data_IF_765802767905
#
_entry.id   IF_765802767905
#
_cell.length_a   1.000
_cell.length_b   1.000
_cell.length_c   1.000
_cell.angle_alpha   90.00
_cell.angle_beta   90.00
_cell.angle_gamma   90.00
#
_symmetry.space_group_name_H-M   'P 1'
#
loop_
_entity.id
_entity.type
_entity.pdbx_description
1 polymer ?
#
# COMPACT_ATOMS: atom_id res chain seq x y z
N UNK A 1 23.13 -27.25 9.75
CA UNK A 1 23.98 -27.40 8.83
C UNK A 1 25.32 -27.11 9.33
N UNK A 2 26.40 -26.92 8.00
CA UNK A 2 27.75 -26.60 8.82
C UNK A 2 28.04 -25.51 8.55
N UNK A 3 27.83 -24.51 9.28
CA UNK A 3 27.92 -22.92 8.72
C UNK A 3 29.05 -22.56 8.18
N UNK A 4 30.41 -23.23 8.89
CA UNK A 4 31.80 -22.80 8.32
C UNK A 4 31.81 -23.17 6.65
N UNK A 5 31.25 -24.40 6.34
CA UNK A 5 31.36 -24.42 5.30
C UNK A 5 30.38 -23.84 3.85
N UNK A 6 28.95 -23.27 4.40
CA UNK A 6 28.47 -22.26 3.91
C UNK A 6 29.18 -21.04 3.32
N UNK A 7 30.02 -20.05 4.30
CA UNK A 7 30.77 -19.40 4.60
C UNK A 7 31.86 -19.21 3.79
N UNK A 8 32.41 -20.40 3.34
CA UNK A 8 33.75 -20.94 2.47
C UNK A 8 32.93 -20.80 0.78
N UNK A 9 32.19 -21.69 0.87
CA UNK A 9 31.39 -21.66 -0.76
C UNK A 9 30.92 -20.51 -0.88
N UNK A 10 30.02 -19.58 0.08
CA UNK A 10 29.79 -17.85 -0.25
C UNK A 10 30.90 -17.22 -0.37
N UNK A 11 31.91 -17.29 0.53
CA UNK A 11 33.25 -16.44 -0.30
C UNK A 11 33.64 -16.75 -1.97
N UNK A 12 33.46 -18.23 -2.14
CA UNK A 12 34.40 -18.10 -3.37
C UNK A 12 33.35 -17.96 -4.58
N UNK A 13 32.21 -17.95 -4.59
CA UNK A 13 31.03 -17.29 -5.36
C UNK A 13 30.79 -15.90 -5.13
N UNK A 14 31.29 -14.92 -4.10
CA UNK A 14 31.43 -13.52 -4.35
C UNK A 14 32.54 -13.25 -5.05
N UNK A 15 33.88 -14.05 -4.64
CA UNK A 15 35.11 -13.51 -5.18
C UNK A 15 35.37 -13.87 -6.80
N UNK A 16 34.28 -14.60 -7.40
CA UNK A 16 34.45 -14.93 -8.94
C UNK A 16 33.08 -14.36 -9.51
N UNK A 17 32.49 -13.81 -8.77
CA UNK A 17 31.26 -12.80 -8.92
C UNK A 17 30.39 -13.84 -9.89
N UNK A 18 29.79 -15.07 -9.70
CA UNK A 18 29.23 -15.92 -9.73
C UNK A 18 28.17 -16.31 -9.28
N UNK A 19 26.77 -16.27 -9.72
CA UNK A 19 25.38 -16.87 -9.17
C UNK A 19 25.44 -18.16 -8.66
N UNK A 20 24.76 -18.25 -7.87
CA UNK A 20 24.61 -19.47 -7.19
C UNK A 20 23.81 -20.10 -7.89
N UNK A 21 24.25 -21.01 -9.12
CA UNK A 21 23.52 -22.08 -9.46
C UNK A 21 23.93 -23.47 -9.08
N UNK A 22 22.92 -24.25 -9.20
CA UNK A 22 23.61 -25.96 -9.02
C UNK A 22 24.58 -26.73 -8.81
N UNK A 23 25.20 -26.66 -10.91
CA UNK A 23 26.47 -26.76 -11.09
C UNK A 23 27.65 -25.93 -10.69
N UNK A 24 27.41 -25.01 -10.23
CA UNK A 24 28.33 -23.96 -9.61
C UNK A 24 28.80 -24.15 -8.06
N UNK A 25 27.81 -24.21 -7.66
CA UNK A 25 27.45 -24.88 -5.90
C UNK A 25 28.05 -26.36 -5.26
N UNK A 26 27.88 -27.22 -6.68
CA UNK A 26 28.54 -28.45 -6.92
C UNK A 26 29.73 -28.36 -6.83
N UNK A 27 30.11 -27.50 -7.84
CA UNK A 27 31.63 -27.62 -7.89
C UNK A 27 32.35 -27.00 -6.94
N UNK A 28 31.88 -25.72 -6.28
CA UNK A 28 32.47 -24.83 -5.03
C UNK A 28 32.66 -26.17 -4.05
N UNK A 29 31.53 -26.91 -4.13
CA UNK A 29 31.83 -27.72 -3.01
C UNK A 29 32.49 -29.00 -3.27
N UNK A 30 32.77 -29.59 -4.35
CA UNK A 30 34.05 -30.43 -4.96
C UNK A 30 35.22 -29.78 -4.36
N UNK A 31 35.60 -28.62 -5.11
CA UNK A 31 36.54 -27.96 -4.38
C UNK A 31 37.13 -28.08 -3.24
N UNK A 32 35.98 -28.04 -2.21
CA UNK A 32 36.33 -27.65 -0.74
C UNK A 32 36.42 -28.96 0.16
N UNK A 33 36.61 -30.49 -0.85
CA UNK A 33 36.33 -31.46 -0.57
C UNK A 33 35.15 -32.10 -0.15
N UNK A 34 33.94 -31.36 -0.57
CA UNK A 34 32.67 -32.27 0.24
C UNK A 34 32.16 -32.53 -0.90
N UNK A 35 31.04 -33.96 -1.15
CA UNK A 35 30.55 -34.46 -1.99
C UNK A 35 28.37 -34.45 -0.85
N UNK A 36 28.21 -34.02 -1.62
CA UNK A 36 26.66 -33.26 -0.80
C UNK A 36 25.26 -34.73 -2.45
N UNK A 37 23.96 -34.99 -1.49
CA UNK A 37 23.66 -35.88 -2.49
C UNK A 37 22.54 -34.38 -3.00
N UNK A 38 22.11 -34.67 -4.50
CA UNK A 38 21.13 -33.92 -5.22
C UNK A 38 20.42 -32.54 -4.13
N UNK A 39 19.48 -33.52 -3.22
CA UNK A 39 17.92 -32.78 -2.38
C UNK A 39 19.08 -31.31 -1.43
N UNK A 40 20.35 -31.96 -0.95
CA UNK A 40 21.37 -31.07 -0.01
C UNK A 40 21.85 -30.32 -1.24
N UNK A 41 22.42 -30.28 -2.38
CA UNK A 41 22.82 -29.77 -3.02
C UNK A 41 21.85 -28.69 -3.63
N UNK A 42 20.86 -28.86 -3.55
CA UNK A 42 19.59 -27.87 -4.14
C UNK A 42 19.25 -26.90 -3.06
N UNK A 43 18.97 -27.47 -1.58
CA UNK A 43 19.02 -26.84 -0.21
C UNK A 43 20.01 -25.72 -0.20
N UNK A 44 21.51 -26.23 -0.56
CA UNK A 44 22.50 -25.31 0.01
C UNK A 44 22.58 -24.17 -1.23
N UNK A 45 22.08 -24.54 -2.43
CA UNK A 45 22.03 -23.69 -3.81
C UNK A 45 20.72 -22.44 -3.35
N UNK A 46 19.75 -22.94 -3.14
CA UNK A 46 18.77 -21.91 -2.64
C UNK A 46 19.37 -21.23 -1.28
N UNK A 47 20.12 -21.66 0.65
CA UNK A 47 20.25 -21.02 1.32
C UNK A 47 21.17 -19.60 0.65
N UNK A 48 22.20 -20.17 -0.38
CA UNK A 48 23.15 -19.28 -1.01
C UNK A 48 22.50 -18.02 -1.89
N UNK A 49 21.40 -18.53 -2.67
CA UNK A 49 20.42 -17.60 -3.32
C UNK A 49 20.31 -16.44 -2.65
N UNK A 50 19.48 -17.08 -1.79
CA UNK A 50 18.99 -16.00 -0.58
C UNK A 50 19.74 -15.39 0.44
N UNK A 51 21.19 -16.03 0.93
CA UNK A 51 22.65 -15.23 1.28
C UNK A 51 23.13 -14.28 0.60
N UNK A 52 23.13 -14.44 -1.24
CA UNK A 52 23.77 -13.53 -2.12
C UNK A 52 23.35 -12.88 -3.00
N UNK A 53 22.12 -13.02 -2.57
CA UNK A 53 20.87 -11.85 -3.84
C UNK A 53 19.69 -12.05 -2.92
N UNK A 54 19.15 -12.58 -1.80
CA UNK A 54 17.81 -12.94 -1.06
C UNK A 54 17.74 -11.46 0.43
N UNK A 55 16.67 -11.84 0.96
CA UNK A 55 17.05 -11.09 2.66
C UNK A 55 17.55 -11.88 3.27
N UNK A 56 18.60 -12.84 2.98
CA UNK A 56 19.19 -13.79 3.52
C UNK A 56 18.13 -14.26 5.28
N UNK A 57 18.85 -13.92 5.91
CA UNK A 57 18.00 -14.61 7.18
C UNK A 57 16.57 -14.19 7.46
N UNK A 58 16.30 -13.16 7.10
CA UNK A 58 14.55 -12.48 6.74
C UNK A 58 14.09 -13.62 5.46
N UNK A 59 14.50 -14.21 4.79
CA UNK A 59 14.01 -14.76 3.91
C UNK A 59 12.18 -16.09 4.11
N UNK A 60 13.01 -17.11 4.88
CA UNK A 60 11.88 -17.53 5.81
C UNK A 60 10.67 -16.68 6.07
N UNK A 61 10.80 -15.78 6.75
CA UNK A 61 10.14 -14.99 7.04
C UNK A 61 8.83 -13.97 6.48
N UNK A 62 9.61 -13.59 5.22
CA UNK A 62 8.76 -12.96 4.27
C UNK A 62 8.07 -13.88 3.37
N UNK A 63 8.54 -15.08 3.06
CA UNK A 63 7.75 -15.87 2.81
C UNK A 63 6.61 -16.56 3.44
N UNK A 64 6.32 -16.39 4.48
CA UNK A 64 4.87 -16.79 5.13
C UNK A 64 3.75 -15.46 4.86
N UNK A 65 3.44 -16.09 4.39
CA UNK A 65 1.86 -15.88 3.63
C UNK A 65 0.76 -14.57 4.35
N UNK A 66 1.32 -14.85 5.61
CA UNK A 66 0.27 -14.44 6.59
C UNK A 66 1.19 -12.66 7.34
N UNK A 67 2.44 -12.71 6.79
CA UNK A 67 3.62 -11.27 7.30
C UNK A 67 3.32 -10.49 6.49
N UNK A 68 2.90 -9.46 6.92
CA UNK A 68 2.98 -7.96 6.31
C UNK A 68 3.94 -7.49 6.63
N UNK A 69 4.68 -7.25 7.78
CA UNK A 69 5.88 -6.08 8.02
C UNK A 69 6.95 -7.00 8.62
N UNK A 70 8.21 -6.69 8.58
CA UNK A 70 9.78 -7.03 9.13
C UNK A 70 10.33 -5.86 9.41
N UNK A 71 10.49 -6.21 10.66
CA UNK A 71 11.39 -4.79 11.35
C UNK A 71 12.90 -5.78 12.04
N UNK A 72 13.71 -5.04 11.81
CA UNK A 72 15.24 -5.31 12.30
C UNK A 72 15.54 -3.78 12.94
N UNK A 73 15.48 -3.83 14.23
CA UNK A 73 15.58 -2.76 15.12
C UNK A 73 17.53 -3.13 15.82
N UNK A 74 18.33 -4.04 15.18
CA UNK A 74 19.29 -4.52 15.69
C UNK A 74 19.64 -6.13 15.69
N UNK A 75 20.72 -5.91 15.68
CA UNK A 75 21.00 -7.56 15.28
C UNK A 75 20.76 -9.04 16.04
N UNK A 76 20.22 -8.88 17.35
CA UNK A 76 19.02 -9.41 18.34
C UNK A 76 17.78 -9.17 18.15
N UNK A 77 17.41 -8.22 17.66
CA UNK A 77 16.07 -7.26 17.57
C UNK A 77 15.04 -7.35 16.30
N UNK A 78 14.50 -8.27 16.38
CA UNK A 78 13.80 -8.81 14.63
C UNK A 78 12.30 -9.47 14.79
N UNK A 79 11.56 -8.50 14.19
CA UNK A 79 10.12 -8.29 14.54
C UNK A 79 9.41 -8.73 13.54
N UNK A 80 7.93 -9.27 13.65
CA UNK A 80 7.06 -9.44 12.14
C UNK A 80 5.56 -8.64 12.65
N UNK A 81 4.88 -8.59 12.01
CA UNK A 81 3.10 -7.83 12.17
C UNK A 81 2.36 -9.04 11.04
N UNK A 82 1.77 -9.95 11.65
CA UNK A 82 0.81 -10.77 10.84
C UNK A 82 -0.74 -10.65 10.44
N UNK A 83 -0.74 -9.07 11.39
CA UNK A 83 -2.18 -8.38 10.89
C UNK A 83 -2.71 -7.86 12.08
N UNK A 84 -2.37 -8.64 13.23
CA UNK A 84 -2.39 -8.63 14.99
C UNK A 84 -1.71 -7.93 15.80
N UNK A 85 -1.00 -7.09 14.90
CA UNK A 85 0.28 -6.78 15.74
C UNK A 85 1.62 -7.13 16.14
N UNK A 86 3.08 -6.36 16.48
CA UNK A 86 4.21 -6.72 16.24
C UNK A 86 4.86 -7.96 17.14
N UNK A 87 5.02 -8.91 16.89
CA UNK A 87 5.49 -10.35 17.37
C UNK A 87 7.33 -10.38 17.54
N UNK A 88 7.98 -10.71 18.14
CA UNK A 88 9.44 -11.17 18.03
C UNK A 88 9.70 -12.18 17.94
N UNK A 89 10.89 -12.11 16.77
CA UNK A 89 10.76 -13.37 15.94
C UNK A 89 12.34 -14.40 16.54
N UNK A 90 12.63 -15.49 16.66
CA UNK A 90 13.58 -16.14 16.74
C UNK A 90 14.87 -15.51 15.79
N UNK A 91 15.23 -14.89 14.64
CA UNK A 91 15.65 -14.42 14.09
C UNK A 91 16.84 -13.73 14.30
N UNK A 92 18.01 -13.94 14.47
CA UNK A 92 19.70 -13.10 15.03
C UNK A 92 20.59 -12.78 13.98
N UNK A 93 20.66 -11.73 13.49
CA UNK A 93 22.56 -11.23 12.81
C UNK A 93 23.71 -12.05 13.56
N UNK A 94 24.60 -11.82 12.99
CA UNK A 94 25.95 -12.17 13.93
C UNK A 94 26.08 -10.75 14.00
N UNK A 95 26.00 -9.84 13.68
CA UNK A 95 26.63 -8.20 14.07
C UNK A 95 25.86 -6.94 13.15
N UNK A 96 26.12 -5.96 13.49
CA UNK A 96 25.03 -4.78 13.32
C UNK A 96 25.72 -4.47 11.55
N UNK A 97 27.02 -5.03 11.37
CA UNK A 97 27.29 -4.52 10.02
C UNK A 97 26.84 -5.90 9.63
N UNK A 98 26.61 -7.14 9.69
CA UNK A 98 25.57 -7.89 8.88
C UNK A 98 24.30 -7.45 8.71
N UNK A 99 23.44 -6.91 9.57
CA UNK A 99 22.38 -6.10 9.11
C UNK A 99 22.47 -4.58 8.08
N UNK A 100 23.64 -4.18 8.85
CA UNK A 100 24.27 -3.32 7.09
C UNK A 100 24.37 -3.26 6.15
N UNK A 101 25.27 -4.74 5.86
CA UNK A 101 25.47 -5.57 4.51
C UNK A 101 23.83 -6.17 3.76
N UNK A 102 23.00 -6.47 4.08
CA UNK A 102 22.05 -6.80 4.14
C UNK A 102 21.27 -5.74 3.84
N UNK A 103 21.22 -4.57 4.41
CA UNK A 103 20.36 -3.57 3.72
C UNK A 103 21.18 -3.03 2.67
N UNK A 104 22.75 -3.30 2.43
CA UNK A 104 23.66 -2.21 1.38
C UNK A 104 23.14 -2.80 0.13
N UNK A 105 22.95 -4.55 0.33
CA UNK A 105 22.87 -5.60 -0.73
C UNK A 105 21.25 -4.96 -1.03
N UNK A 106 20.38 -5.18 -0.36
CA UNK A 106 18.69 -4.92 -0.84
C UNK A 106 18.73 -3.65 -1.57
N UNK A 107 19.42 -2.90 -1.16
CA UNK A 107 19.10 -1.02 -2.13
C UNK A 107 19.59 -1.41 -3.09
N UNK A 108 21.19 -2.10 -3.33
CA UNK A 108 22.05 -2.34 -4.31
C UNK A 108 20.93 -2.99 -5.53
N UNK A 109 20.71 -3.66 -5.34
CA UNK A 109 19.71 -4.70 -5.86
C UNK A 109 18.75 -3.77 -7.00
N UNK A 110 18.15 -2.89 -6.53
CA UNK A 110 17.36 -2.02 -7.29
C UNK A 110 18.10 -0.29 -7.82
N UNK A 111 19.43 -0.63 -7.51
CA UNK A 111 19.90 0.68 -8.39
C UNK A 111 19.84 1.84 -7.39
N UNK A 112 20.12 1.57 -5.69
CA UNK A 112 19.84 2.49 -4.75
C UNK A 112 21.03 2.70 -3.74
N UNK A 113 21.59 3.58 -3.30
CA UNK A 113 22.13 3.80 -2.57
C UNK A 113 22.59 3.76 -1.41
N UNK A 114 23.18 2.93 -0.47
CA UNK A 114 23.05 3.33 1.10
C UNK A 114 24.47 2.97 1.55
N UNK A 115 24.81 4.42 1.73
CA UNK A 115 26.57 4.29 2.52
C UNK A 115 26.44 5.56 3.80
N UNK A 116 27.62 5.61 4.08
CA UNK A 116 28.26 7.23 5.49
C UNK A 116 27.71 8.27 4.55
N UNK A 117 27.17 8.64 2.88
CA UNK A 117 26.94 9.78 2.48
C UNK A 117 25.49 9.88 1.86
N UNK A 118 24.73 8.74 2.13
CA UNK A 118 23.43 8.06 1.64
C UNK A 118 23.11 7.57 3.04
N UNK A 119 22.88 7.87 4.52
CA UNK A 119 22.78 7.07 5.42
C UNK A 119 21.43 6.29 5.76
N UNK A 120 20.23 6.64 4.60
CA UNK A 120 19.21 6.12 4.64
C UNK A 120 18.35 5.84 3.04
N UNK A 121 17.85 4.93 3.39
CA UNK A 121 17.12 4.41 1.42
C UNK A 121 15.86 3.93 1.74
N UNK A 122 15.12 4.46 0.87
CA UNK A 122 13.47 3.93 0.63
C UNK A 122 13.62 3.21 -1.12
N UNK A 123 13.29 1.68 -0.90
CA UNK A 123 13.47 0.96 -2.08
C UNK A 123 12.39 0.09 -2.16
N UNK A 124 11.83 -0.52 -3.48
CA UNK A 124 11.18 -1.14 -4.13
C UNK A 124 11.75 -2.45 -4.56
N UNK A 125 12.12 -3.83 -4.30
CA UNK A 125 12.22 -4.68 -4.45
C UNK A 125 11.45 -5.06 -5.69
N UNK A 126 11.86 -6.12 -6.42
CA UNK A 126 11.29 -6.60 -8.22
C UNK A 126 9.91 -7.75 -7.61
N UNK A 127 9.99 -8.00 -6.51
CA UNK A 127 8.54 -8.58 -5.40
C UNK A 127 7.50 -8.02 -5.34
N UNK A 128 8.10 -6.46 -5.58
CA UNK A 128 6.85 -5.45 -4.94
C UNK A 128 6.99 -5.34 -3.66
N UNK A 129 8.07 -6.41 -2.83
CA UNK A 129 8.39 -5.19 -1.32
C UNK A 129 9.06 -3.99 -0.84
N UNK A 130 8.30 -3.43 -0.25
CA UNK A 130 8.80 -2.20 0.16
C UNK A 130 9.97 -2.29 1.53
N UNK A 131 11.05 -1.39 1.09
CA UNK A 131 12.34 -1.62 1.78
C UNK A 131 12.52 -0.40 2.56
N UNK A 132 12.91 0.07 3.57
CA UNK A 132 13.16 1.73 3.86
C UNK A 132 14.64 0.77 5.10
N UNK A 133 15.73 1.13 4.95
CA UNK A 133 16.34 1.26 6.16
C UNK A 133 17.40 2.47 6.45
N UNK A 134 18.04 2.66 7.34
CA UNK A 134 19.04 3.50 8.01
C UNK A 134 19.93 3.44 8.96
N UNK A 135 21.18 3.73 8.39
CA UNK A 135 22.53 3.22 9.01
C UNK A 135 23.10 4.07 9.98
N UNK A 136 23.86 3.62 10.61
CA UNK A 136 24.21 4.76 11.86
C UNK A 136 25.48 5.76 10.49
N UNK A 137 25.86 6.52 11.32
CA UNK A 137 25.48 7.70 12.49
C UNK A 137 23.44 8.02 12.90
N UNK A 138 22.98 8.20 11.53
CA UNK A 138 21.71 8.46 12.08
C UNK A 138 20.62 7.54 12.77
N UNK A 139 20.99 5.87 12.56
CA UNK A 139 20.61 5.13 13.51
C UNK A 139 21.62 4.96 15.10
N UNK A 140 21.36 5.71 15.67
CA UNK A 140 22.41 5.76 16.99
C UNK A 140 22.53 4.27 17.67
N UNK A 141 21.44 3.48 17.32
CA UNK A 141 21.54 2.07 18.55
C UNK A 141 22.60 0.90 17.28
N UNK A 142 22.50 1.38 15.90
CA UNK A 142 22.51 0.34 14.98
C UNK A 142 21.94 0.65 13.93
N UNK A 143 22.26 -0.17 13.06
CA UNK A 143 21.63 -0.12 11.44
C UNK A 143 20.23 -1.08 11.34
N UNK A 144 19.23 -0.29 10.82
CA UNK A 144 17.34 -0.67 10.99
C UNK A 144 17.05 -0.84 9.57
N UNK A 145 16.72 -1.51 9.37
CA UNK A 145 15.54 -2.32 8.41
C UNK A 145 13.81 -2.74 8.33
N UNK A 146 13.27 -1.63 7.74
CA UNK A 146 11.74 -2.23 7.48
C UNK A 146 11.24 -2.51 6.07
N UNK A 147 11.02 -3.57 6.15
CA UNK A 147 10.12 -4.65 5.08
C UNK A 147 8.55 -4.73 5.46
N UNK A 148 7.93 -3.82 4.24
CA UNK A 148 6.60 -4.57 3.97
C UNK A 148 6.23 -5.22 2.82
N UNK A 149 5.92 -6.24 3.18
CA UNK A 149 5.71 -7.78 1.93
C UNK A 149 4.32 -6.98 1.37
N UNK A 150 4.27 -6.97 -0.13
CA UNK A 150 3.19 -6.66 -0.62
C UNK A 150 2.07 -7.74 -0.16
N UNK A 151 0.91 -7.48 -0.48
CA UNK A 151 0.04 -8.57 -0.31
C UNK A 151 -0.50 -9.14 -1.89
N UNK A 152 -0.23 -10.47 -1.86
CA UNK A 152 -0.50 -10.98 -3.58
C UNK A 152 -1.77 -11.10 -4.26
N UNK A 153 -2.48 -11.07 -3.10
CA UNK A 153 -4.08 -11.10 -3.47
C UNK A 153 -4.92 -9.79 -3.36
N UNK A 154 -5.87 -8.97 -3.54
CA UNK A 154 -6.80 -8.21 -3.20
C UNK A 154 -7.76 -9.26 -2.49
N UNK A 155 -8.29 -8.61 -1.81
CA UNK A 155 -9.49 -8.98 -0.82
C UNK A 155 -10.68 -8.87 -1.77
N UNK A 156 -11.44 -9.73 -1.59
CA UNK A 156 -13.09 -9.88 -2.13
C UNK A 156 -13.83 -8.55 -1.29
N UNK A 157 -14.72 -7.68 -1.69
CA UNK A 157 -15.82 -7.34 -0.72
C UNK A 157 -16.43 -8.58 -0.21
N UNK A 158 -17.10 -9.26 -0.21
CA UNK A 158 -17.66 -11.07 -0.14
C UNK A 158 -16.47 -11.35 1.43
N UNK A 159 -15.14 -11.64 1.22
CA UNK A 159 -14.37 -11.77 2.00
C UNK A 159 -14.03 -10.88 3.29
N UNK A 160 -14.25 -9.29 2.82
CA UNK A 160 -14.07 -8.33 3.56
C UNK A 160 -15.81 -8.44 4.85
N UNK A 161 -16.79 -8.74 3.75
CA UNK A 161 -17.78 -8.72 4.63
C UNK A 161 -17.92 -10.23 5.72
N UNK A 162 -17.03 -11.13 5.13
CA UNK A 162 -17.38 -12.82 5.99
C UNK A 162 -16.39 -12.62 7.31
N UNK A 163 -15.52 -11.56 7.16
CA UNK A 163 -14.39 -11.06 8.08
C UNK A 163 -14.97 -9.78 9.26
N UNK A 164 -16.22 -9.71 8.51
CA UNK A 164 -17.08 -9.04 9.26
C UNK A 164 -16.23 -7.25 9.63
N UNK A 165 -15.45 -7.12 8.82
CA UNK A 165 -14.87 -5.55 8.40
C UNK A 165 -16.29 -4.62 7.47
N UNK A 166 -17.46 -5.29 7.39
CA UNK A 166 -18.38 -4.83 6.85
C UNK A 166 -19.72 -5.54 6.96
N UNK A 167 -20.93 -5.01 7.24
CA UNK A 167 -22.20 -5.97 7.11
C UNK A 167 -22.74 -6.09 5.70
N UNK A 168 -23.55 -6.60 5.63
CA UNK A 168 -24.85 -7.19 4.00
C UNK A 168 -25.30 -5.69 3.67
N UNK A 169 -25.67 -4.76 4.72
CA UNK A 169 -26.23 -3.96 4.49
C UNK A 169 -25.36 -2.48 4.12
N UNK A 170 -24.07 -2.49 4.33
CA UNK A 170 -22.84 -1.40 4.36
C UNK A 170 -21.93 -2.33 2.44
N UNK A 171 -22.26 -4.01 2.64
CA UNK A 171 -21.53 -4.39 1.12
C UNK A 171 -22.55 -3.42 0.04
N UNK A 172 -23.79 -3.90 0.03
CA UNK A 172 -24.64 -3.40 -0.37
C UNK A 172 -24.54 -1.78 -0.88
N UNK A 173 -24.53 -0.79 0.06
CA UNK A 173 -24.47 0.28 0.17
C UNK A 173 -23.34 0.80 -1.15
N UNK A 174 -22.09 -0.34 -0.82
CA UNK A 174 -20.76 0.09 -1.84
C UNK A 174 -21.00 -0.59 -3.50
N UNK A 175 -20.99 -1.69 -3.13
CA UNK A 175 -21.49 -1.92 -4.55
C UNK A 175 -22.56 -1.45 -5.26
N UNK A 176 -23.63 -0.20 -4.60
CA UNK A 176 -23.99 0.58 -5.40
C UNK A 176 -22.90 1.80 -5.73
N UNK A 177 -22.21 2.17 -5.14
CA UNK A 177 -21.31 3.42 -5.81
C UNK A 177 -20.72 3.26 -6.89
N UNK A 178 -20.38 1.98 -6.87
CA UNK A 178 -19.85 1.36 -7.89
C UNK A 178 -20.28 1.28 -8.75
N UNK A 179 -21.70 0.43 -9.32
CA UNK A 179 -22.64 0.31 -10.24
C UNK A 179 -23.35 1.38 -11.07
N UNK A 180 -23.38 2.64 -9.56
CA UNK A 180 -24.27 3.93 -10.05
C UNK A 180 -23.02 5.09 -10.62
N UNK A 181 -21.57 4.65 -10.61
CA UNK A 181 -20.40 4.69 -10.63
C UNK A 181 -20.11 6.67 -9.73
N UNK A 182 -20.70 6.83 -8.50
CA UNK A 182 -20.36 7.65 -7.69
C UNK A 182 -19.01 7.89 -7.32
N UNK A 183 -18.72 9.14 -7.12
CA UNK A 183 -17.47 9.50 -6.74
C UNK A 183 -17.51 9.58 -5.53
N UNK A 184 -16.23 8.96 -5.19
CA UNK A 184 -16.09 8.87 -3.61
C UNK A 184 -14.85 8.89 -3.01
N UNK A 185 -14.34 9.37 -2.09
CA UNK A 185 -12.96 8.71 -1.45
C UNK A 185 -13.01 7.86 0.00
N UNK A 186 -11.84 6.83 0.37
CA UNK A 186 -11.73 6.36 1.28
C UNK A 186 -10.87 7.19 2.37
N UNK A 187 -11.54 7.38 3.64
CA UNK A 187 -10.86 7.88 4.74
C UNK A 187 -10.13 7.13 5.76
N UNK A 188 -9.08 7.43 6.68
CA UNK A 188 -9.42 6.91 8.06
C UNK A 188 -7.64 6.88 7.97
N UNK A 189 -7.29 6.70 9.57
CA UNK A 189 -6.30 6.40 9.72
C UNK A 189 -4.98 5.63 9.60
N UNK A 190 -3.18 5.94 9.91
CA UNK A 190 -2.44 4.86 9.16
C UNK A 190 -3.05 3.14 9.37
N UNK A 191 -2.88 2.03 8.26
CA UNK A 191 -3.49 0.78 8.79
C UNK A 191 -4.27 0.38 9.24
N UNK A 192 -5.63 1.36 8.59
CA UNK A 192 -7.11 1.29 8.80
C UNK A 192 -7.62 0.18 7.47
N UNK A 193 -6.73 -0.16 6.61
CA UNK A 193 -7.05 -0.37 5.46
C UNK A 193 -7.71 -0.22 4.64
N UNK A 194 -7.64 1.24 3.86
CA UNK A 194 -8.24 2.11 3.08
C UNK A 194 -8.11 1.49 1.76
N UNK A 195 -6.40 1.06 1.06
CA UNK A 195 -6.03 0.58 -0.23
C UNK A 195 -6.65 -0.76 -0.05
N UNK A 196 -7.11 -1.60 1.27
CA UNK A 196 -7.33 -2.77 0.37
C UNK A 196 -9.27 -2.81 0.36
N UNK A 197 -9.57 -2.14 1.28
CA UNK A 197 -10.72 -1.81 0.72
C UNK A 197 -11.20 -1.26 -0.64
N UNK A 198 -10.16 -0.80 -0.62
CA UNK A 198 -10.77 0.49 -2.10
C UNK A 198 -10.65 -0.50 -3.25
N UNK A 199 -9.05 -1.25 -3.22
CA UNK A 199 -8.88 -2.33 -4.08
C UNK A 199 -10.00 -3.27 -4.73
N UNK A 200 -10.56 -3.58 -3.24
CA UNK A 200 -11.57 -4.83 -3.47
C UNK A 200 -12.81 -4.16 -3.86
N UNK A 201 -13.40 -3.12 -3.89
CA UNK A 201 -14.40 -1.87 -4.59
C UNK A 201 -14.04 -1.94 -6.24
N UNK A 202 -12.70 -1.75 -6.12
CA UNK A 202 -12.28 -1.67 -7.69
C UNK A 202 -12.59 -2.76 -8.38
N UNK A 203 -12.45 -3.76 -7.96
CA UNK A 203 -12.80 -5.41 -8.40
C UNK A 203 -14.00 -5.61 -9.09
N UNK A 204 -15.32 -4.71 -8.25
CA UNK A 204 -16.92 -4.84 -8.48
C UNK A 204 -16.68 -4.14 -9.50
N UNK A 205 -15.80 -3.13 -10.08
CA UNK A 205 -15.88 -2.38 -11.55
C UNK A 205 -16.52 -3.35 -12.72
N UNK A 206 -17.35 -2.87 -13.80
CA UNK A 206 -17.40 -3.52 -14.60
C UNK A 206 -16.45 -4.11 -15.59
N UNK A 207 -16.12 -4.99 -16.20
CA UNK A 207 -15.33 -5.71 -16.81
C UNK A 207 -14.77 -4.71 -18.12
N UNK A 208 -15.49 -4.26 -18.61
CA UNK A 208 -15.50 -3.39 -19.70
C UNK A 208 -14.62 -1.73 -19.59
N UNK A 209 -14.91 -1.28 -18.28
CA UNK A 209 -14.56 -0.01 -18.04
C UNK A 209 -12.64 -0.12 -17.79
N UNK A 210 -12.34 1.17 -18.47
CA UNK A 210 -10.32 1.23 -18.00
C UNK A 210 -10.55 2.11 -16.91
N UNK A 211 -9.66 1.39 -15.65
CA UNK A 211 -9.17 1.75 -14.78
C UNK A 211 -8.03 2.47 -14.76
N UNK A 212 -7.97 3.63 -14.57
CA UNK A 212 -6.14 4.41 -14.16
C UNK A 212 -5.93 4.32 -12.95
N UNK A 213 -5.34 4.02 -12.58
CA UNK A 213 -4.07 4.17 -10.61
C UNK A 213 -3.57 4.75 -11.06
N UNK A 214 -3.26 5.47 -10.00
CA UNK A 214 -1.95 6.86 -9.82
C UNK A 214 -1.84 6.21 -8.78
N UNK A 215 -0.29 6.09 -7.92
CA UNK A 215 0.00 5.68 -6.86
C UNK A 215 1.10 6.02 -6.49
N UNK A 216 1.48 6.66 -5.18
CA UNK A 216 3.12 6.66 -5.18
C UNK A 216 4.23 5.16 -4.95
N UNK A 217 3.17 4.55 -4.78
CA UNK A 217 3.90 3.11 -4.61
C UNK A 217 2.65 2.52 -5.19
N UNK A 218 3.06 1.65 -6.13
CA UNK A 218 1.87 0.75 -6.55
C UNK A 218 1.18 -0.58 -5.59
N UNK A 219 0.39 -0.01 -4.86
CA UNK A 219 -0.46 -0.90 -3.96
C UNK A 219 -1.42 -1.49 -4.03
N UNK A 220 -2.47 -0.89 -5.06
CA UNK A 220 -3.59 -1.28 -5.64
C UNK A 220 -3.37 -2.46 -6.46
N UNK A 221 -4.06 -3.87 -6.08
CA UNK A 221 -3.82 -4.50 -7.09
C UNK A 221 -5.29 -5.25 -7.40
N UNK A 222 -6.50 -4.70 -7.89
CA UNK A 222 -7.78 -5.12 -8.05
C UNK A 222 -7.87 -6.38 -9.17
N UNK A 223 -8.54 -7.18 -8.73
CA UNK A 223 -9.07 -8.41 -9.53
C UNK A 223 -9.85 -8.01 -10.69
N UNK A 224 -9.20 -7.28 -11.59
CA UNK A 224 -10.48 -6.63 -12.61
C UNK A 224 -8.59 -6.53 -14.20
N UNK A 225 -9.86 -7.00 -15.46
CA UNK A 225 -8.67 -7.42 -16.53
C UNK A 225 -8.19 -5.78 -17.13
N UNK A 226 -8.85 -4.88 -16.95
CA UNK A 226 -8.34 -3.69 -17.39
C UNK A 226 -8.01 -2.51 -16.55
N UNK A 227 -7.10 -3.28 -15.44
CA UNK A 227 -6.31 -2.25 -14.61
C UNK A 227 -4.95 -1.75 -15.06
N UNK A 228 -4.69 -0.33 -15.19
CA UNK A 228 -4.00 0.48 -15.73
C UNK A 228 -3.25 1.23 -14.36
N UNK A 229 -2.19 0.72 -13.83
CA UNK A 229 -1.14 1.13 -13.19
C UNK A 229 0.20 2.02 -13.12
N UNK A 230 0.18 3.52 -12.83
CA UNK A 230 0.59 4.22 -12.75
C UNK A 230 1.26 5.18 -11.68
N UNK A 231 2.90 4.56 -11.33
CA UNK A 231 3.45 4.94 -10.31
C UNK A 231 4.52 6.19 -10.58
N UNK A 232 4.32 7.00 -9.43
CA UNK A 232 5.28 8.30 -9.31
C UNK A 232 6.54 7.71 -8.99
N UNK A 233 7.89 9.06 -9.51
CA UNK A 233 8.94 8.55 -9.30
C UNK A 233 9.65 9.39 -8.69
N UNK A 234 10.68 9.50 -7.78
CA UNK A 234 11.59 9.98 -7.20
C UNK A 234 12.69 10.56 -8.15
N UNK A 235 13.23 11.63 -7.71
CA UNK A 235 14.25 12.16 -8.92
C UNK A 235 15.34 11.63 -8.30
N UNK A 236 16.60 11.09 -9.37
CA UNK A 236 17.27 10.40 -9.32
C UNK A 236 18.15 11.50 -7.92
N UNK A 237 19.99 10.75 -7.86
CA UNK A 237 20.94 11.20 -7.03
C UNK A 237 20.73 12.97 -7.93
N UNK A 238 21.23 13.32 -9.13
CA UNK A 238 21.31 14.46 -9.81
C UNK A 238 20.19 15.68 -9.60
N UNK A 239 19.01 14.91 -9.03
CA UNK A 239 17.38 16.00 -8.94
C UNK A 239 16.85 15.49 -10.23
N UNK A 240 17.57 14.67 -11.66
CA UNK A 240 16.55 14.85 -12.57
C UNK A 240 15.29 13.34 -12.90
N UNK A 241 14.48 13.62 -13.67
CA UNK A 241 13.91 12.61 -14.01
C UNK A 241 12.37 12.38 -12.45
N UNK A 242 12.39 13.23 -12.09
CA UNK A 242 10.86 13.55 -11.16
C UNK A 242 9.83 13.36 -11.70
N UNK A 243 8.64 12.26 -11.40
CA UNK A 243 7.68 12.29 -12.15
C UNK A 243 6.46 12.14 -10.58
N UNK A 244 5.76 13.26 -10.65
CA UNK A 244 4.98 13.43 -9.42
C UNK A 244 3.26 12.97 -9.93
N UNK A 245 3.02 12.54 -8.40
CA UNK A 245 1.40 12.03 -8.61
C UNK A 245 0.51 13.27 -9.38
N UNK A 246 0.66 14.18 -9.57
CA UNK A 246 0.19 15.09 -10.02
C UNK A 246 0.18 15.56 -11.57
N UNK A 247 1.55 15.42 -11.98
CA UNK A 247 1.59 15.11 -13.38
C UNK A 247 1.21 14.18 -13.87
N UNK A 248 1.00 12.37 -12.88
CA UNK A 248 0.72 11.41 -13.75
C UNK A 248 -0.87 11.63 -13.42
N UNK A 249 -1.98 12.15 -12.41
CA UNK A 249 -3.08 12.60 -12.96
C UNK A 249 -3.57 13.12 -14.12
N UNK A 250 -2.76 13.74 -14.41
CA UNK A 250 -2.72 14.81 -16.13
C UNK A 250 -2.77 13.98 -17.06
N UNK A 251 -1.46 12.85 -16.85
CA UNK A 251 -1.44 11.42 -18.56
C UNK A 251 -2.44 11.16 -18.35
N UNK A 252 -3.09 10.73 -16.88
CA UNK A 252 -3.81 9.38 -17.29
C UNK A 252 -5.35 10.22 -17.49
N UNK A 253 -5.54 11.22 -17.75
CA UNK A 253 -6.80 11.84 -18.45
C UNK A 253 -6.80 11.71 -19.97
N UNK A 254 -5.57 11.53 -20.26
CA UNK A 254 -5.30 11.48 -21.68
C UNK A 254 -5.16 9.95 -22.11
N UNK A 255 -5.44 9.15 -21.43
CA UNK A 255 -5.49 7.42 -21.33
C UNK A 255 -6.62 7.10 -21.77
N UNK A 256 -7.57 7.79 -21.88
CA UNK A 256 -9.03 7.57 -21.99
C UNK A 256 -9.78 6.35 -21.08
N UNK A 257 -9.95 7.16 -19.43
CA UNK A 257 -9.82 6.23 -18.11
C UNK A 257 -11.81 6.21 -18.25
N UNK A 258 -12.65 5.00 -17.80
CA UNK A 258 -13.29 5.47 -17.50
C UNK A 258 -13.63 5.54 -16.02
N UNK A 259 -12.30 4.97 -14.99
CA UNK A 259 -12.67 5.50 -14.28
C UNK A 259 -10.60 5.88 -13.62
N UNK A 260 -10.94 7.02 -12.77
CA UNK A 260 -9.47 7.60 -12.29
C UNK A 260 -9.36 7.29 -10.79
N UNK A 261 -8.22 6.43 -10.42
CA UNK A 261 -8.03 5.90 -8.98
C UNK A 261 -6.78 6.77 -8.56
N UNK A 262 -6.69 7.77 -7.45
CA UNK A 262 -5.62 7.96 -6.73
C UNK A 262 -5.55 7.53 -5.86
N UNK A 263 -4.16 6.43 -5.50
CA UNK A 263 -3.88 5.34 -4.38
C UNK A 263 -3.87 6.32 -3.01
N UNK A 264 -3.47 7.15 -3.17
CA UNK A 264 -3.34 7.90 -1.87
C UNK A 264 -2.98 9.48 -2.01
N UNK A 265 -3.74 10.54 -1.71
CA UNK A 265 -4.43 12.09 -1.80
C UNK A 265 -3.33 12.87 -0.83
N UNK A 266 -2.46 13.09 -0.64
CA UNK A 266 -1.39 13.56 0.23
C UNK A 266 -1.06 15.39 -0.12
N UNK A 267 -0.97 15.88 -1.26
CA UNK A 267 -0.60 16.58 -1.70
C UNK A 267 -1.47 17.25 -3.14
N UNK A 268 -0.47 18.07 -4.26
CA UNK A 268 -1.40 18.62 -5.28
C UNK A 268 -2.20 17.82 -6.19
N UNK A 269 -1.72 17.14 -5.90
CA UNK A 269 -2.41 15.82 -6.68
C UNK A 269 -4.22 15.94 -6.44
N UNK A 270 -4.70 16.33 -5.36
CA UNK A 270 -5.79 16.90 -4.87
C UNK A 270 -6.85 17.67 -5.71
N UNK A 271 -6.00 18.49 -6.47
CA UNK A 271 -6.49 19.78 -7.38
C UNK A 271 -6.77 18.96 -8.71
N UNK A 272 -6.04 18.07 -9.15
CA UNK A 272 -6.49 17.16 -10.81
C UNK A 272 -7.28 16.28 -10.29
N UNK A 273 -7.50 15.53 -9.46
CA UNK A 273 -8.50 14.55 -8.78
C UNK A 273 -9.52 15.23 -8.99
N UNK A 274 -9.78 16.39 -7.91
CA UNK A 274 -11.14 17.16 -7.82
C UNK A 274 -11.39 17.31 -9.35
N UNK A 275 -10.77 17.93 -10.05
CA UNK A 275 -10.74 18.71 -11.31
C UNK A 275 -11.81 17.50 -12.19
N UNK A 276 -11.11 15.98 -12.31
CA UNK A 276 -11.36 15.20 -13.13
C UNK A 276 -12.74 14.65 -12.90
N UNK A 277 -12.87 14.87 -11.38
CA UNK A 277 -14.44 14.52 -10.93
C UNK A 277 -15.62 15.21 -11.48
N UNK A 278 -14.39 16.49 -11.58
CA UNK A 278 -16.06 17.28 -12.25
C UNK A 278 -15.85 17.63 -13.82
N UNK A 279 -15.09 16.81 -14.59
CA UNK A 279 -14.91 16.99 -15.47
C UNK A 279 -15.47 15.62 -16.62
N UNK A 280 -16.47 15.01 -16.23
CA UNK A 280 -16.82 13.83 -16.61
C UNK A 280 -16.10 12.49 -16.51
N UNK A 281 -15.34 12.65 -15.77
CA UNK A 281 -14.89 10.88 -15.29
C UNK A 281 -15.43 10.49 -13.99
N UNK A 282 -16.34 10.40 -14.34
CA UNK A 282 -17.77 9.48 -13.12
C UNK A 282 -16.81 8.59 -12.57
N UNK A 283 -17.42 8.08 -10.99
CA UNK A 283 -17.23 6.91 -10.64
C UNK A 283 -15.41 7.13 -10.20
N UNK A 284 -14.76 8.20 -10.17
CA UNK A 284 -13.40 8.33 -9.89
C UNK A 284 -12.89 8.23 -8.15
N UNK A 285 -12.04 7.56 -7.83
CA UNK A 285 -12.05 7.53 -6.47
C UNK A 285 -10.76 7.69 -5.83
N UNK A 286 -10.69 7.23 -4.39
CA UNK A 286 -9.26 7.88 -3.93
C UNK A 286 -9.28 7.42 -2.50
N UNK A 287 -7.87 7.46 -1.56
CA UNK A 287 -8.01 7.43 -0.22
C UNK A 287 -7.42 8.75 0.26
N UNK A 288 -7.88 9.24 1.44
CA UNK A 288 -7.00 10.20 2.47
C UNK A 288 -6.86 10.19 3.54
N UNK A 289 -5.50 10.06 4.41
CA UNK A 289 -5.75 10.18 5.62
C UNK A 289 -6.48 11.45 6.32
N UNK A 290 -7.47 10.72 7.28
CA UNK A 290 -8.24 11.46 8.19
C UNK A 290 -8.54 10.73 9.15
N UNK A 291 -8.85 11.27 10.40
CA UNK A 291 -8.59 11.10 11.75
C UNK A 291 -11.01 10.80 12.14
N UNK A 292 -11.24 11.54 11.27
CA UNK A 292 -12.71 11.14 11.31
C UNK A 292 -13.22 11.37 10.18
N UNK A 293 -14.38 10.79 9.52
CA UNK A 293 -15.43 11.36 8.45
C UNK A 293 -15.72 12.86 8.50
N UNK A 294 -15.42 13.30 9.82
CA UNK A 294 -16.00 15.32 9.47
C UNK A 294 -14.87 16.07 9.67
N UNK A 295 -13.25 15.11 9.62
CA UNK A 295 -12.47 15.75 9.26
C UNK A 295 -12.13 16.26 7.53
N UNK A 296 -12.68 15.04 7.06
CA UNK A 296 -12.38 14.54 5.40
C UNK A 296 -12.25 16.48 4.62
N UNK A 297 -13.41 16.88 4.82
CA UNK A 297 -13.57 18.51 4.15
C UNK A 297 -12.46 19.20 4.43
N UNK A 298 -12.10 19.43 5.57
CA UNK A 298 -11.02 20.15 5.97
C UNK A 298 -9.46 19.66 5.57
N UNK A 299 -9.36 18.39 5.40
CA UNK A 299 -7.77 17.49 4.82
C UNK A 299 -8.18 18.07 3.80
N UNK A 300 -9.06 17.98 2.91
CA UNK A 300 -9.31 18.14 1.34
C UNK A 300 -8.84 20.08 1.11
N UNK A 301 -9.13 20.94 2.15
CA UNK A 301 -9.12 22.24 2.06
C UNK A 301 -7.81 22.90 2.61
N UNK A 302 -7.49 21.98 3.74
CA UNK A 302 -5.44 21.92 3.79
C UNK A 302 -4.74 21.86 2.43
N UNK A 303 -5.03 20.94 1.85
CA UNK A 303 -4.39 19.89 0.72
C UNK A 303 -4.59 21.19 -0.85
N UNK A 304 -5.66 21.40 -1.20
CA UNK A 304 -6.13 22.42 -2.11
C UNK A 304 -5.57 24.17 -2.03
N UNK A 305 -5.24 24.30 -0.62
CA UNK A 305 -4.74 25.33 -0.47
C UNK A 305 -3.03 25.38 -0.45
N UNK A 306 -2.62 24.51 -0.34
CA UNK A 306 -1.03 23.87 0.28
C UNK A 306 -0.85 23.77 -1.61
N UNK A 307 -1.88 23.61 -2.37
CA UNK A 307 -2.06 23.58 -3.92
C UNK A 307 -2.12 24.20 -4.61
N UNK A 308 -2.33 25.68 -4.35
CA UNK A 308 -2.66 27.21 -4.43
C UNK A 308 -4.53 27.37 -5.17
N UNK A 309 -5.12 26.74 -4.54
CA UNK A 309 -6.35 26.80 -4.57
C UNK A 309 -7.34 27.92 -3.32
N UNK A 310 -8.11 28.68 -4.15
CA UNK A 310 -8.77 29.26 -3.05
C UNK A 310 -9.49 28.32 -1.83
N UNK A 311 -9.74 28.71 -0.57
CA UNK A 311 -10.61 28.02 -0.14
C UNK A 311 -11.97 27.47 -0.33
N UNK A 312 -12.91 28.52 -0.94
CA UNK A 312 -14.25 28.60 -1.64
C UNK A 312 -13.67 27.53 -2.92
N UNK A 313 -13.20 27.89 -3.91
CA UNK A 313 -12.89 27.19 -4.76
C UNK A 313 -12.99 25.32 -4.23
N UNK A 314 -11.76 24.97 -3.36
CA UNK A 314 -11.57 23.69 -2.95
C UNK A 314 -13.26 22.99 -2.41
N UNK A 315 -14.13 23.81 -1.74
CA UNK A 315 -15.34 23.64 -1.42
C UNK A 315 -16.15 23.43 -2.95
N UNK A 316 -15.98 24.70 -3.31
CA UNK A 316 -17.11 24.12 -5.00
C UNK A 316 -16.71 22.97 -5.85
N UNK A 317 -15.41 22.71 -5.73
CA UNK A 317 -14.79 21.48 -6.46
C UNK A 317 -15.46 20.20 -5.43
N UNK A 318 -15.39 19.69 -4.37
CA UNK A 318 -16.16 18.74 -3.44
C UNK A 318 -17.29 18.65 -3.50
N UNK A 319 -17.94 19.57 -3.12
CA UNK A 319 -19.75 19.93 -3.36
C UNK A 319 -20.19 19.47 -4.66
N UNK A 320 -19.76 19.48 -5.98
CA UNK A 320 -19.78 19.38 -6.92
C UNK A 320 -19.49 18.29 -7.58
N UNK A 321 -18.54 17.53 -7.48
CA UNK A 321 -17.68 16.34 -7.61
C UNK A 321 -17.26 15.20 -6.85
N UNK A 322 -17.52 15.23 -5.42
CA UNK A 322 -17.80 14.41 -4.47
C UNK A 322 -18.96 13.64 -3.91
N UNK A 323 -19.74 12.51 -4.21
CA UNK A 323 -20.67 12.20 -3.73
C UNK A 323 -20.82 11.65 -2.42
N UNK A 324 -19.74 10.89 -2.53
CA UNK A 324 -19.55 10.02 -0.79
C UNK A 324 -18.02 9.94 -0.31
N UNK A 325 -18.17 10.01 1.21
CA UNK A 325 -16.70 9.73 1.84
C UNK A 325 -17.35 8.28 2.44
N UNK A 326 -16.41 7.45 2.67
CA UNK A 326 -16.17 5.68 2.86
C UNK A 326 -14.97 6.32 4.49
N UNK A 327 -15.74 6.01 5.63
CA UNK A 327 -14.49 6.17 6.65
C UNK A 327 -14.47 4.81 7.14
N UNK A 328 -12.96 4.41 7.16
CA UNK A 328 -12.60 3.05 8.20
C UNK A 328 -11.79 3.38 9.37
N UNK A 329 -11.94 2.50 10.32
CA UNK A 329 -11.31 2.78 11.74
C UNK A 329 -11.24 1.32 11.84
N UNK A 330 -9.98 1.60 12.94
CA UNK A 330 -10.00 0.04 14.05
C UNK A 330 -11.04 0.40 15.09
N UNK A 331 -11.72 -0.95 15.30
CA UNK A 331 -12.47 -0.93 16.41
C UNK A 331 -11.33 -1.62 17.49
N UNK A 332 -12.01 -1.32 18.84
CA UNK A 332 -11.51 -1.38 20.09
C UNK A 332 -10.89 -2.93 20.13
N UNK A 333 -11.17 -4.37 19.27
CA UNK A 333 -10.52 -5.52 19.03
C UNK A 333 -9.90 -5.44 18.49
N UNK A 334 -9.20 -4.58 17.40
CA UNK A 334 -8.28 -4.32 16.30
C UNK A 334 -8.34 -4.28 14.80
N UNK A 335 -10.45 -4.97 14.80
CA UNK A 335 -10.37 -5.15 13.76
C UNK A 335 -10.75 -3.74 12.89
N UNK A 336 -10.24 -3.97 11.28
CA UNK A 336 -10.66 -3.09 10.31
C UNK A 336 -11.78 -3.02 10.22
N UNK A 337 -12.59 -2.33 10.32
CA UNK A 337 -14.31 -1.80 10.07
C UNK A 337 -14.28 -0.32 9.25
N UNK A 338 -15.42 -0.90 8.04
CA UNK A 338 -15.99 0.66 8.03
C UNK A 338 -16.58 1.18 8.94
N UNK A 339 -16.70 2.20 9.55
CA UNK A 339 -17.36 3.51 10.42
C UNK A 339 -18.56 3.58 10.27
N UNK A 340 -18.68 4.12 8.59
CA UNK A 340 -19.71 4.87 8.12
C UNK A 340 -19.39 5.19 6.77
N UNK A 341 -20.37 5.64 6.19
CA UNK A 341 -20.80 6.26 4.68
C UNK A 341 -21.29 7.35 4.63
N UNK A 342 -20.92 8.68 4.27
CA UNK A 342 -21.12 10.17 4.55
C UNK A 342 -21.06 10.84 3.47
N UNK A 343 -22.26 11.74 3.18
CA UNK A 343 -22.90 12.59 2.09
C UNK A 343 -22.31 13.80 2.77
N UNK A 344 -21.49 14.41 1.34
CA UNK A 344 -21.34 15.79 1.49
C UNK A 344 -22.19 17.06 1.23
N UNK A 345 -21.97 17.58 2.32
CA UNK A 345 -23.21 18.77 2.10
C UNK A 345 -22.38 20.10 2.40
N UNK A 346 -23.22 21.17 1.33
CA UNK A 346 -22.82 22.39 1.51
C UNK A 346 -23.77 23.53 2.32
N UNK A 347 -23.21 24.10 3.24
CA UNK A 347 -23.96 24.82 4.26
C UNK A 347 -23.93 26.07 3.68
N UNK A 348 -24.82 27.42 4.60
CA UNK A 348 -24.87 28.48 4.03
C UNK A 348 -23.70 29.28 3.95
N UNK A 349 -22.97 28.85 5.22
CA UNK A 349 -21.26 29.52 4.96
C UNK A 349 -20.28 28.75 3.45
N UNK A 350 -20.81 28.14 2.56
CA UNK A 350 -20.50 27.51 1.38
C UNK A 350 -19.51 26.80 1.60
N UNK A 351 -19.59 26.17 2.89
CA UNK A 351 -18.38 25.33 3.02
C UNK A 351 -19.16 23.91 3.18
N UNK A 352 -18.65 22.93 2.79
CA UNK A 352 -18.97 21.01 2.57
C UNK A 352 -18.55 21.02 4.28
N UNK A 353 -19.72 20.14 4.60
CA UNK A 353 -19.52 19.12 5.80
C UNK A 353 -19.95 17.84 5.24
N UNK A 354 -18.89 16.96 6.18
CA UNK A 354 -19.85 15.49 5.95
C UNK A 354 -20.63 15.06 6.56
N UNK A 355 -21.50 14.48 6.75
CA UNK A 355 -22.91 14.36 6.68
C UNK A 355 -23.20 12.76 6.89
N UNK A 356 -23.27 12.35 7.94
CA UNK A 356 -23.41 10.54 8.14
C UNK A 356 -24.54 10.85 7.60
N UNK A 357 -24.70 9.45 6.42
CA UNK A 357 -25.88 8.34 6.07
C UNK A 357 -26.01 7.03 6.24
N UNK A 358 -25.04 6.77 6.88
CA UNK A 358 -24.61 5.49 7.69
C UNK A 358 -23.84 5.04 8.71
N UNK A 359 -24.06 4.88 9.46
CA UNK A 359 -22.92 4.23 11.01
C UNK A 359 -23.13 3.58 11.85
N UNK A 360 -22.04 2.78 11.74
CA UNK A 360 -21.69 1.19 12.40
C UNK A 360 -22.45 1.51 14.37
N UNK A 361 -23.23 1.18 14.07
CA UNK A 361 -23.60 0.79 15.54
C UNK A 361 -23.53 -0.70 15.92
N UNK A 362 -22.45 -1.25 16.76
CA UNK A 362 -21.97 -2.53 17.53
C UNK A 362 -21.42 -3.30 15.91
N UNK A 363 -22.04 -4.36 15.15
CA UNK A 363 -21.32 -4.95 14.24
C UNK A 363 -22.61 -4.53 12.87
N UNK A 364 -23.04 -3.83 12.84
CA UNK A 364 -24.36 -3.36 11.92
C UNK A 364 -24.30 -1.58 11.35
N UNK A 365 -24.24 -1.58 9.93
CA UNK A 365 -24.55 0.12 9.95
C UNK A 365 -25.57 0.82 9.79
N UNK A 366 -26.12 1.48 10.64
CA UNK A 366 -27.52 1.85 10.56
C UNK A 366 -28.07 3.54 9.75
N UNK A 367 -29.06 3.71 9.09
CA UNK A 367 -29.15 4.68 8.53
C UNK A 367 -29.19 6.18 9.46
N UNK A 368 -27.97 6.96 9.15
CA UNK A 368 -28.43 8.25 9.67
C UNK A 368 -28.82 9.45 8.75
N UNK A 369 -29.16 10.79 9.09
CA UNK A 369 -29.58 11.27 8.72
C UNK A 369 -30.13 11.82 6.85
N UNK A 370 -28.31 11.69 6.54
CA UNK A 370 -27.63 12.01 5.26
C UNK A 370 -28.25 10.64 4.54
N UNK A 371 -28.73 9.72 4.83
CA UNK A 371 -29.18 8.62 4.02
C UNK A 371 -29.99 9.12 2.81
N UNK A 372 -30.85 9.58 3.00
CA UNK A 372 -32.21 10.31 1.73
C UNK A 372 -31.33 10.72 0.80
N UNK A 373 -29.89 11.59 1.01
CA UNK A 373 -29.16 12.41 0.13
C UNK A 373 -28.58 10.82 -0.59
N UNK A 374 -28.30 10.03 -0.10
CA UNK A 374 -27.23 9.01 -0.59
C UNK A 374 -28.03 8.33 -1.55
N UNK A 375 -29.61 7.74 -0.58
CA UNK A 375 -30.43 7.39 -2.34
C UNK A 375 -30.97 8.22 -2.92
N UNK A 376 -30.86 9.51 -3.09
CA UNK A 376 -31.14 10.58 -4.22
C UNK A 376 -29.71 10.19 -5.21
N UNK A 377 -29.07 10.22 -4.65
CA UNK A 377 -27.29 10.18 -5.58
C UNK A 377 -27.46 8.84 -6.11
N UNK A 378 -27.57 7.19 -5.59
CA UNK A 378 -27.50 6.08 -5.76
C UNK A 378 -28.89 5.83 -6.98
N UNK A 379 -29.87 6.60 -6.91
CA UNK A 379 -31.38 6.62 -8.26
C UNK A 379 -31.83 5.16 -7.66
N UNK A 380 -31.52 4.94 -7.02
CA UNK A 380 -32.33 3.48 -6.44
C UNK A 380 -33.63 3.72 -5.92
N UNK A 381 -34.92 3.30 -6.38
CA UNK A 381 -36.35 3.20 -5.32
C UNK A 381 -35.53 2.38 -4.05
N UNK A 382 -36.01 3.01 -3.10
CA UNK A 382 -35.78 2.42 -1.93
C UNK A 382 -35.05 1.07 -1.33
N UNK A 383 -33.42 1.08 -0.72
CA UNK A 383 -33.53 -0.06 -0.42
C UNK A 383 -34.43 -0.14 0.64
N UNK A 384 -34.92 -0.92 0.74
CA UNK A 384 -36.00 -1.46 2.46
C UNK A 384 -34.44 -1.56 3.48
N UNK A 385 -35.21 0.05 4.15
CA UNK A 385 -34.12 -0.04 5.51
C UNK A 385 -35.03 -0.80 6.38
N UNK A 386 -34.23 -1.67 6.69
CA UNK A 386 -35.05 -2.77 8.08
C UNK A 386 -35.54 -1.94 9.13
#
# INVERSE_FOLDING_TARGET
MNAPLLDRVRTRLIAAHADATPTRVASALRAEGVVLGDDAVLGLVESLRQELIGAGPLEPLLHMGDVTDVLVNGPKDVWIDRGNGMERTDVVFRSDDDVRKLAQRLAASVGRRLDDSTPFVDARLPDGTRLHAVIPPIAVAGSLISIRVPQHRAFTLAELESMGSIDATGAQWLRMLIEQRLAFVISGGTGSGKTTVLSALLGLVPREERIVMIEDSAELMPDHPHAVRLQSRVANVEGAGLITMRELVRQALRMRPDRIVVGEVRGAEVVELLTALNTGHEGGCGTVHANSAADVPARLEALGLTAGLDRLAVHALVAAGLDAVVHLQRDLSGLRVVEGIYVLERGADQLVRAVPALRRHGRVLLPEPGIRRLTDRVGAPAIETP
#
